data_IF_182859153055
#
_entry.id   IF_182859153055
#
_cell.length_a   1.000
_cell.length_b   1.000
_cell.length_c   1.000
_cell.angle_alpha   90.00
_cell.angle_beta   90.00
_cell.angle_gamma   90.00
#
_symmetry.space_group_name_H-M   'P 1'
#
loop_
_entity.id
_entity.type
_entity.pdbx_description
1 polymer ?
#
# COMPACT_ATOMS: atom_id res chain seq x y z
N UNK A 1 -41.82 -46.95 26.63
CA UNK A 1 -41.35 -47.51 27.82
C UNK A 1 -39.65 -46.99 27.79
N UNK A 2 -39.61 -46.22 28.40
CA UNK A 2 -39.06 -45.30 29.55
C UNK A 2 -38.35 -46.25 30.56
N UNK A 3 -36.82 -45.84 31.35
CA UNK A 3 -36.46 -45.74 32.22
C UNK A 3 -35.34 -45.00 32.03
N UNK A 4 -34.95 -44.24 32.25
CA UNK A 4 -34.80 -43.11 33.97
C UNK A 4 -33.46 -43.92 34.19
N UNK A 5 -32.29 -42.87 34.14
CA UNK A 5 -32.12 -42.03 35.83
C UNK A 5 -30.95 -42.78 36.38
N UNK A 6 -29.70 -42.41 37.08
CA UNK A 6 -29.48 -41.37 37.96
C UNK A 6 -28.45 -41.04 37.85
N UNK A 7 -28.09 -39.76 38.51
CA UNK A 7 -26.18 -39.11 38.96
C UNK A 7 -25.99 -39.40 39.90
N UNK A 8 -24.40 -39.15 40.17
CA UNK A 8 -23.68 -39.23 41.40
C UNK A 8 -23.42 -37.78 41.14
N UNK A 9 -23.35 -37.33 42.87
CA UNK A 9 -23.12 -35.52 43.00
C UNK A 9 -21.75 -35.45 43.30
N UNK A 10 -21.08 -34.70 42.93
CA UNK A 10 -20.61 -33.80 44.32
C UNK A 10 -20.97 -32.22 44.61
N UNK A 11 -21.26 -31.88 45.93
CA UNK A 11 -21.92 -30.95 46.60
C UNK A 11 -20.44 -29.93 47.14
N UNK A 12 -20.51 -28.55 47.15
CA UNK A 12 -20.01 -28.02 48.15
C UNK A 12 -19.26 -26.42 47.41
N UNK A 13 -19.39 -25.41 47.40
CA UNK A 13 -19.74 -24.69 48.67
C UNK A 13 -20.28 -23.22 48.11
N UNK A 14 -21.66 -22.77 49.05
CA UNK A 14 -22.21 -21.81 48.73
C UNK A 14 -21.49 -20.36 49.49
N UNK A 15 -21.20 -19.33 48.66
CA UNK A 15 -21.19 -18.06 49.59
C UNK A 15 -22.60 -17.08 48.61
N UNK A 16 -23.06 -16.26 49.04
CA UNK A 16 -24.34 -15.62 48.08
C UNK A 16 -24.11 -14.37 47.77
N UNK A 17 -24.23 -13.95 46.58
CA UNK A 17 -24.04 -13.14 45.73
C UNK A 17 -25.13 -11.67 45.62
N UNK A 18 -25.87 -10.99 45.85
CA UNK A 18 -26.73 -10.04 45.71
C UNK A 18 -27.54 -9.90 44.56
N UNK A 19 -28.77 -9.90 44.48
CA UNK A 19 -29.69 -10.06 44.22
C UNK A 19 -29.56 -8.25 43.12
N UNK A 20 -29.45 -9.13 41.24
CA UNK A 20 -29.39 -8.19 40.60
C UNK A 20 -30.92 -7.78 39.82
N UNK A 21 -31.54 -6.82 39.64
CA UNK A 21 -32.59 -6.47 39.00
C UNK A 21 -33.00 -7.31 38.00
N UNK A 22 -33.89 -7.61 37.58
CA UNK A 22 -34.98 -8.57 36.63
C UNK A 22 -35.21 -7.85 35.06
N UNK A 23 -33.55 -7.65 34.53
CA UNK A 23 -34.15 -6.96 32.96
C UNK A 23 -32.97 -7.62 31.91
N UNK A 24 -32.38 -9.32 32.84
CA UNK A 24 -31.75 -10.17 31.88
C UNK A 24 -32.80 -10.72 31.01
N UNK A 25 -32.29 -11.23 29.99
CA UNK A 25 -33.30 -12.15 29.29
C UNK A 25 -34.28 -11.37 28.21
N UNK A 26 -34.12 -10.27 27.25
CA UNK A 26 -34.53 -11.03 26.15
C UNK A 26 -33.51 -10.60 24.73
N UNK A 27 -33.05 -11.44 24.14
CA UNK A 27 -32.20 -11.32 22.97
C UNK A 27 -30.07 -11.53 22.82
N UNK A 28 -30.03 -12.65 21.47
CA UNK A 28 -28.23 -12.53 22.17
C UNK A 28 -27.78 -11.59 21.87
N UNK A 29 -26.08 -11.36 22.67
CA UNK A 29 -25.58 -10.73 22.58
C UNK A 29 -25.30 -10.08 21.10
N UNK A 30 -25.07 -9.01 20.51
CA UNK A 30 -24.68 -8.67 19.39
C UNK A 30 -23.52 -8.32 19.22
N UNK A 31 -22.88 -8.77 18.27
CA UNK A 31 -21.08 -8.97 18.74
C UNK A 31 -20.50 -7.68 18.92
N UNK A 32 -19.55 -7.84 19.65
CA UNK A 32 -18.69 -6.36 20.51
C UNK A 32 -18.47 -5.34 19.09
N UNK A 33 -19.02 -4.25 19.65
CA UNK A 33 -18.78 -3.43 18.81
C UNK A 33 -18.04 -2.31 18.48
N UNK A 34 -16.89 -3.19 17.70
CA UNK A 34 -15.41 -2.74 17.79
C UNK A 34 -15.31 -1.27 17.85
N UNK A 35 -15.27 -0.64 18.40
CA UNK A 35 -14.98 1.08 19.20
C UNK A 35 -13.90 1.40 17.63
N UNK A 36 -14.22 2.21 16.79
CA UNK A 36 -13.07 2.26 15.81
C UNK A 36 -12.16 3.77 16.18
N UNK A 37 -12.81 4.09 17.68
CA UNK A 37 -12.15 5.71 17.74
C UNK A 37 -10.54 6.29 18.19
N UNK A 38 -9.54 4.58 17.67
CA UNK A 38 -8.17 5.43 18.00
C UNK A 38 -7.48 5.21 16.28
N UNK A 39 -8.62 5.14 15.21
CA UNK A 39 -8.37 5.17 14.04
C UNK A 39 -9.57 6.35 12.91
N UNK A 40 -10.48 6.72 13.41
CA UNK A 40 -11.19 7.45 13.57
C UNK A 40 -10.95 8.76 12.42
N UNK A 41 -9.81 9.50 12.76
CA UNK A 41 -9.00 10.81 12.03
C UNK A 41 -8.13 10.54 10.88
N UNK A 42 -8.15 9.43 10.69
CA UNK A 42 -7.33 8.99 9.41
C UNK A 42 -8.43 8.52 7.89
N UNK A 43 -9.91 8.04 8.59
CA UNK A 43 -10.47 7.60 7.48
C UNK A 43 -11.97 8.80 7.41
N UNK A 44 -11.85 9.68 8.09
CA UNK A 44 -12.61 10.78 8.11
C UNK A 44 -11.90 12.52 6.86
N UNK A 45 -10.68 11.87 6.74
CA UNK A 45 -10.23 12.85 6.26
C UNK A 45 -10.36 13.23 4.33
N UNK A 46 -10.70 11.83 4.08
CA UNK A 46 -10.75 11.67 3.03
C UNK A 46 -11.71 10.71 2.41
N UNK A 47 -13.24 10.77 1.50
CA UNK A 47 -14.15 9.81 1.96
C UNK A 47 -13.95 8.95 0.78
N UNK A 48 -13.33 7.52 1.33
CA UNK A 48 -13.42 6.63 0.58
C UNK A 48 -14.68 5.84 -0.51
N UNK A 49 -15.84 6.44 0.66
CA UNK A 49 -17.52 6.03 -0.11
C UNK A 49 -17.13 6.76 -1.27
N UNK A 50 -16.64 7.64 -1.88
CA UNK A 50 -17.16 7.97 -3.61
C UNK A 50 -16.67 6.90 -4.25
N UNK A 51 -15.16 6.04 -3.99
CA UNK A 51 -14.75 5.55 -4.72
C UNK A 51 -14.91 3.94 -4.77
N UNK A 52 -15.43 3.94 -3.86
CA UNK A 52 -15.92 2.36 -3.01
C UNK A 52 -16.76 1.58 -4.53
N UNK A 53 -17.58 2.42 -4.95
CA UNK A 53 -18.13 1.54 -5.87
C UNK A 53 -17.58 0.89 -7.55
N UNK A 54 -16.25 2.71 -7.70
CA UNK A 54 -15.57 1.89 -8.90
C UNK A 54 -14.48 1.27 -8.34
N UNK A 55 -13.99 0.86 -7.44
CA UNK A 55 -12.85 -0.40 -6.99
C UNK A 55 -13.45 -1.19 -7.02
N UNK A 56 -14.68 -1.36 -6.27
CA UNK A 56 -15.49 -2.67 -6.64
C UNK A 56 -15.60 -3.14 -7.75
N UNK A 57 -16.29 -2.07 -8.40
CA UNK A 57 -16.67 -2.61 -10.30
C UNK A 57 -15.36 -3.21 -11.25
N UNK A 58 -13.86 -1.97 -10.81
CA UNK A 58 -12.95 -2.67 -11.62
C UNK A 58 -12.09 -3.62 -11.18
N UNK A 59 -12.35 -4.03 -9.98
CA UNK A 59 -11.49 -5.54 -9.16
C UNK A 59 -12.68 -6.58 -9.83
N UNK A 60 -14.01 -6.79 -9.75
CA UNK A 60 -15.00 -7.81 -10.31
C UNK A 60 -14.38 -7.50 -12.00
N UNK A 61 -14.22 -6.50 -12.84
CA UNK A 61 -13.79 -6.43 -14.46
C UNK A 61 -12.31 -7.41 -14.14
N UNK A 62 -11.73 -6.97 -13.09
CA UNK A 62 -9.91 -7.56 -13.34
C UNK A 62 -10.17 -9.42 -12.88
N UNK A 63 -11.48 -10.13 -13.03
CA UNK A 63 -11.38 -10.95 -12.15
C UNK A 63 -11.04 -11.83 -13.38
N UNK A 64 -11.46 -12.09 -14.65
CA UNK A 64 -10.67 -12.83 -16.01
C UNK A 64 -9.01 -12.76 -15.87
N UNK A 65 -8.34 -11.61 -15.25
CA UNK A 65 -7.26 -11.86 -15.39
C UNK A 65 -6.03 -12.21 -14.01
N UNK A 66 -7.00 -11.99 -13.04
CA UNK A 66 -6.39 -12.27 -11.22
C UNK A 66 -7.57 -12.29 -10.59
N UNK A 67 -7.77 -12.70 -9.74
CA UNK A 67 -9.12 -12.90 -8.59
C UNK A 67 -8.97 -11.94 -7.58
N UNK A 68 -8.55 -10.18 -7.94
CA UNK A 68 -8.24 -9.36 -7.06
C UNK A 68 -9.50 -8.91 -5.90
N UNK A 69 -9.84 -9.09 -4.83
CA UNK A 69 -10.14 -8.87 -3.90
C UNK A 69 -9.84 -6.92 -3.79
N UNK A 70 -11.47 -6.43 -3.61
CA UNK A 70 -11.86 -5.06 -3.09
C UNK A 70 -10.98 -4.27 -2.03
N UNK A 71 -10.57 -4.96 -1.21
CA UNK A 71 -10.14 -5.17 0.38
C UNK A 71 -9.00 -5.11 -0.06
N UNK A 72 -7.95 -5.26 -0.89
CA UNK A 72 -6.65 -5.41 -1.55
C UNK A 72 -6.32 -3.85 -2.03
N UNK A 73 -7.11 -3.32 -2.58
CA UNK A 73 -6.90 -2.33 -3.38
C UNK A 73 -7.52 -1.08 -2.33
N UNK A 74 -8.31 -1.06 -1.61
CA UNK A 74 -8.94 -0.26 -0.25
C UNK A 74 -7.19 -0.17 0.50
N UNK A 75 -7.09 -1.15 1.02
CA UNK A 75 -5.80 -1.13 1.87
C UNK A 75 -4.60 -0.48 0.97
N UNK A 76 -4.45 -1.07 -0.30
CA UNK A 76 -3.18 0.09 -1.18
C UNK A 76 -3.42 1.17 -1.16
N UNK A 77 -4.32 2.05 -2.04
CA UNK A 77 -4.87 3.50 -1.37
C UNK A 77 -4.83 3.93 -0.68
N UNK A 78 -5.35 3.27 0.43
CA UNK A 78 -4.57 3.91 2.10
C UNK A 78 -3.37 4.01 2.31
N UNK A 79 -2.59 2.99 2.24
CA UNK A 79 -1.15 3.09 2.05
C UNK A 79 -0.17 4.12 1.22
N UNK A 80 -0.71 4.15 -0.03
CA UNK A 80 0.00 5.12 -0.94
C UNK A 80 -0.34 6.89 -0.61
N UNK A 81 -1.55 7.25 -0.16
CA UNK A 81 -1.84 8.17 -0.13
C UNK A 81 -3.23 8.86 0.87
N UNK A 82 -3.41 7.64 1.74
CA UNK A 82 -4.79 7.48 2.53
C UNK A 82 -5.89 8.54 1.52
N UNK A 83 -5.79 8.09 0.34
CA UNK A 83 -6.94 8.23 -0.31
C UNK A 83 -7.17 10.03 -0.94
N UNK A 84 -6.11 10.89 -0.81
CA UNK A 84 -5.65 11.87 -1.11
C UNK A 84 -5.33 11.67 -2.80
N UNK A 85 -6.41 12.55 -3.91
CA UNK A 85 -6.06 12.39 -5.07
C UNK A 85 -4.78 13.67 -5.42
N UNK A 86 -4.32 14.81 -4.22
CA UNK A 86 -3.21 15.77 -4.43
C UNK A 86 -2.05 15.40 -3.97
N UNK A 87 -1.74 14.43 -3.29
CA UNK A 87 -0.48 13.82 -2.63
C UNK A 87 0.44 13.69 -3.72
N UNK A 88 1.53 14.51 -3.37
CA UNK A 88 2.76 14.59 -4.14
C UNK A 88 3.97 14.00 -3.12
N UNK A 89 4.77 12.74 -3.42
CA UNK A 89 6.10 12.71 -2.23
C UNK A 89 7.25 13.17 -2.59
N UNK A 90 8.03 12.84 -1.94
CA UNK A 90 9.08 13.32 -2.17
C UNK A 90 10.36 12.66 -3.38
N UNK A 91 9.48 11.54 -3.79
CA UNK A 91 10.12 10.65 -4.55
C UNK A 91 9.54 10.99 -6.12
N UNK A 92 8.56 11.99 -5.85
CA UNK A 92 7.37 12.49 -7.44
C UNK A 92 6.55 11.89 -7.78
N UNK A 93 6.43 10.58 -7.03
CA UNK A 93 5.34 9.82 -6.98
C UNK A 93 3.75 10.93 -6.72
N UNK A 94 2.93 11.11 -7.29
CA UNK A 94 1.60 11.56 -7.41
C UNK A 94 0.98 10.66 -7.41
N UNK A 95 -0.27 11.83 -6.89
CA UNK A 95 -2.04 11.00 -6.85
C UNK A 95 -2.48 9.76 -5.87
N UNK A 96 -3.54 9.55 -6.26
CA UNK A 96 -4.42 8.68 -4.76
C UNK A 96 -3.11 7.73 -4.76
N UNK A 97 -2.93 6.68 -6.14
CA UNK A 97 -2.30 5.73 -6.43
C UNK A 97 -0.84 5.92 -6.46
N UNK A 98 0.02 6.92 -6.07
CA UNK A 98 1.05 7.44 -5.90
C UNK A 98 1.89 6.89 -7.32
N UNK A 99 1.32 6.84 -8.57
CA UNK A 99 2.39 6.79 -9.66
C UNK A 99 3.78 7.94 -9.90
N UNK A 100 4.73 6.69 -10.21
CA UNK A 100 6.13 7.72 -10.87
C UNK A 100 5.75 8.12 -12.40
N UNK A 101 6.06 9.01 -12.54
CA UNK A 101 6.37 9.91 -13.89
C UNK A 101 6.89 8.78 -15.17
N UNK A 102 7.65 8.09 -15.19
CA UNK A 102 7.83 6.97 -15.66
C UNK A 102 6.99 5.86 -15.83
N UNK A 103 6.28 5.09 -14.64
CA UNK A 103 4.89 4.40 -14.78
C UNK A 103 3.87 4.79 -15.22
N UNK A 104 3.56 6.40 -14.95
CA UNK A 104 2.52 6.83 -15.28
C UNK A 104 2.27 7.14 -17.31
N UNK A 105 3.91 7.19 -17.60
CA UNK A 105 4.11 7.93 -19.43
C UNK A 105 3.86 6.53 -19.57
N UNK A 106 4.73 5.26 -19.07
CA UNK A 106 5.26 4.32 -20.13
C UNK A 106 3.91 2.94 -19.88
N UNK A 107 3.32 2.60 -19.00
CA UNK A 107 2.55 1.68 -18.42
C UNK A 107 1.29 2.50 -19.27
N UNK A 108 0.70 3.46 -18.72
CA UNK A 108 -0.60 4.11 -19.40
C UNK A 108 -0.50 5.21 -20.12
N UNK A 109 0.25 5.59 -20.71
CA UNK A 109 0.11 6.73 -21.70
C UNK A 109 -0.23 8.20 -21.57
N UNK A 110 0.13 8.65 -19.94
CA UNK A 110 -0.67 9.29 -18.97
C UNK A 110 0.03 10.39 -19.85
N UNK A 111 -0.36 11.76 -20.05
CA UNK A 111 0.40 13.38 -19.62
C UNK A 111 0.74 13.83 -18.51
N UNK A 112 2.10 13.60 -18.10
CA UNK A 112 2.25 14.19 -16.80
C UNK A 112 3.55 14.84 -16.65
N UNK A 113 3.26 15.97 -15.91
CA UNK A 113 3.99 17.14 -15.34
C UNK A 113 5.66 16.60 -15.42
N UNK A 114 6.36 16.83 -15.82
CA UNK A 114 7.80 16.47 -15.70
C UNK A 114 9.16 17.95 -15.74
N UNK A 115 9.27 18.17 -15.26
CA UNK A 115 10.89 19.22 -15.29
C UNK A 115 12.12 18.96 -15.10
N UNK A 116 12.31 19.93 -15.45
CA UNK A 116 14.39 19.92 -15.39
C UNK A 116 14.77 19.01 -13.98
N UNK A 117 14.11 19.74 -13.23
CA UNK A 117 14.49 19.09 -11.34
C UNK A 117 14.41 17.56 -11.20
N UNK A 118 13.16 17.30 -11.99
CA UNK A 118 12.55 15.87 -11.98
C UNK A 118 13.58 15.05 -12.55
N UNK A 119 14.31 15.17 -13.71
CA UNK A 119 14.76 14.53 -15.00
C UNK A 119 16.14 14.27 -13.85
N UNK A 120 17.06 15.71 -13.89
CA UNK A 120 18.10 15.81 -13.19
C UNK A 120 18.09 14.68 -11.30
N UNK A 121 17.28 14.96 -11.23
CA UNK A 121 17.25 14.05 -9.74
C UNK A 121 16.92 12.29 -9.53
N UNK A 122 16.62 11.88 -11.09
CA UNK A 122 15.99 10.62 -11.59
C UNK A 122 17.73 10.58 -11.88
N UNK A 123 18.99 11.27 -12.50
CA UNK A 123 19.96 10.87 -13.22
C UNK A 123 21.14 10.84 -11.93
N UNK A 124 20.67 11.70 -11.58
CA UNK A 124 21.67 12.05 -9.63
C UNK A 124 21.58 10.64 -9.01
N UNK A 125 20.06 10.12 -9.21
CA UNK A 125 19.21 8.59 -8.04
C UNK A 125 20.25 7.95 -8.54
N UNK A 126 20.83 7.35 -10.06
CA UNK A 126 21.01 6.42 -11.07
C UNK A 126 22.70 6.41 -10.08
N UNK A 127 23.41 7.62 -10.22
CA UNK A 127 24.55 7.68 -9.85
C UNK A 127 24.74 7.81 -8.12
N UNK A 128 23.83 8.07 -7.78
CA UNK A 128 23.88 7.57 -5.68
C UNK A 128 23.41 5.99 -5.51
N UNK A 129 22.46 5.44 -6.57
CA UNK A 129 22.90 4.10 -6.44
C UNK A 129 23.91 3.17 -6.97
N UNK A 130 24.46 3.39 -7.93
CA UNK A 130 26.22 3.19 -8.30
C UNK A 130 26.71 3.36 -7.11
N UNK A 131 27.06 4.63 -6.79
CA UNK A 131 27.90 4.62 -5.62
C UNK A 131 27.74 3.98 -4.50
N UNK A 132 26.48 3.02 -3.96
CA UNK A 132 26.16 2.42 -3.01
C UNK A 132 26.57 1.30 -3.58
N UNK A 133 26.46 0.60 -4.64
CA UNK A 133 26.86 -0.43 -5.08
C UNK A 133 28.63 -0.53 -5.05
N UNK A 134 28.85 0.53 -5.46
CA UNK A 134 30.56 0.59 -4.87
C UNK A 134 30.85 0.32 -3.75
N UNK A 135 29.81 1.05 -2.88
CA UNK A 135 30.43 0.72 -1.12
C UNK A 135 30.06 -1.09 -0.91
N UNK A 136 29.11 -1.51 -1.76
CA UNK A 136 28.82 -2.91 -1.16
C UNK A 136 30.30 -3.89 -1.48
N UNK A 137 30.39 -3.54 -2.76
CA UNK A 137 31.47 -3.85 -3.24
C UNK A 137 32.62 -3.88 -2.76
N UNK A 138 33.24 -2.99 -2.31
CA UNK A 138 34.91 -2.83 -1.59
C UNK A 138 34.28 -3.19 0.00
N UNK A 139 33.18 -3.26 0.41
CA UNK A 139 33.12 -4.26 1.55
C UNK A 139 33.90 -5.33 1.60
N UNK A 140 32.58 -5.96 0.77
CA UNK A 140 33.02 -7.21 0.41
C UNK A 140 34.46 -7.86 0.33
N UNK A 141 35.56 -6.51 -0.34
CA UNK A 141 36.98 -6.67 -0.78
C UNK A 141 37.54 -6.61 0.55
N UNK A 142 36.84 -6.02 1.98
CA UNK A 142 37.52 -5.22 2.85
C UNK A 142 38.38 -4.15 2.72
N UNK A 143 38.49 -3.35 1.65
CA UNK A 143 38.59 -2.03 1.18
C UNK A 143 38.23 -1.04 2.00
N UNK A 144 38.01 -0.89 3.39
CA UNK A 144 38.02 0.12 4.00
C UNK A 144 37.72 1.48 3.20
N UNK A 145 39.12 2.34 3.16
CA UNK A 145 39.59 3.42 2.48
C UNK A 145 38.26 3.61 1.44
N UNK A 146 38.53 2.85 0.56
CA UNK A 146 37.18 3.10 -0.56
C UNK A 146 35.80 3.44 -0.29
N UNK A 147 35.51 2.26 1.02
CA UNK A 147 34.41 2.07 1.26
C UNK A 147 33.62 3.69 1.86
N UNK A 148 35.05 4.39 2.57
CA UNK A 148 34.62 5.88 3.06
C UNK A 148 34.38 6.95 2.01
N UNK A 149 35.34 6.45 0.77
CA UNK A 149 35.27 7.26 -0.27
C UNK A 149 33.90 7.44 -0.82
N UNK A 150 33.40 6.47 -1.21
CA UNK A 150 31.97 6.00 -1.72
C UNK A 150 31.12 6.17 -0.99
N UNK A 151 30.97 5.66 -0.10
CA UNK A 151 30.05 6.77 1.28
C UNK A 151 29.93 7.94 1.20
N UNK A 152 31.24 8.47 1.11
CA UNK A 152 31.25 10.42 1.37
C UNK A 152 30.47 10.57 0.10
N UNK A 153 31.00 10.31 -1.31
CA UNK A 153 30.49 10.33 -2.36
C UNK A 153 28.83 10.20 -2.72
N UNK A 154 28.01 9.31 -2.00
CA UNK A 154 27.00 8.87 -2.18
C UNK A 154 26.04 9.95 -1.21
N UNK A 155 26.66 9.96 0.25
CA UNK A 155 26.20 11.19 1.11
C UNK A 155 26.10 12.47 0.19
N UNK A 156 26.98 12.70 -0.63
CA UNK A 156 26.86 14.40 -1.47
C UNK A 156 25.91 14.27 -2.37
N UNK A 157 25.42 13.19 -3.16
CA UNK A 157 24.77 12.51 -4.35
C UNK A 157 23.39 12.37 -3.53
N UNK A 158 23.32 11.77 -2.60
CA UNK A 158 21.91 11.90 -1.99
C UNK A 158 21.18 13.56 -1.41
N UNK A 159 21.97 14.23 -0.81
CA UNK A 159 21.37 15.73 -0.58
C UNK A 159 20.91 15.94 -1.83
N UNK A 160 21.71 16.07 -2.83
CA UNK A 160 21.56 16.65 -4.55
C UNK A 160 20.00 16.03 -5.11
N UNK A 161 20.19 14.67 -4.64
CA UNK A 161 18.95 14.32 -5.12
C UNK A 161 17.41 14.39 -4.80
N UNK A 162 17.84 14.73 -3.11
CA UNK A 162 16.89 15.36 -2.13
C UNK A 162 16.56 16.45 -2.99
N UNK A 163 17.40 17.76 -2.89
CA UNK A 163 16.86 18.78 -2.97
C UNK A 163 16.58 19.02 -4.85
N UNK A 164 16.78 18.29 -5.40
CA UNK A 164 16.14 18.22 -6.72
C UNK A 164 14.22 17.80 -6.94
N UNK A 165 14.37 16.75 -5.88
CA UNK A 165 12.85 16.27 -5.81
C UNK A 165 12.18 16.76 -4.99
N UNK A 166 12.50 18.17 -3.82
CA UNK A 166 11.87 18.89 -3.14
C UNK A 166 11.32 20.05 -4.49
N UNK A 167 12.18 20.65 -5.02
CA UNK A 167 12.10 21.26 -6.21
C UNK A 167 10.98 21.50 -7.07
N UNK A 168 11.00 20.00 -7.32
CA UNK A 168 10.01 19.10 -8.54
C UNK A 168 8.66 19.01 -7.46
N UNK A 169 8.45 18.86 -6.19
CA UNK A 169 7.01 18.45 -5.39
C UNK A 169 6.72 20.27 -5.55
N UNK A 170 7.35 21.05 -5.06
CA UNK A 170 6.98 22.47 -4.84
C UNK A 170 6.28 23.21 -5.42
N UNK A 171 7.08 23.53 -6.93
CA UNK A 171 6.82 23.62 -8.09
C UNK A 171 4.94 22.93 -8.71
N UNK A 172 4.97 21.44 -8.82
CA UNK A 172 3.70 20.97 -9.16
C UNK A 172 2.78 21.20 -7.82
N UNK A 173 3.18 21.19 -6.59
CA UNK A 173 2.19 21.93 -5.35
C UNK A 173 1.52 22.87 -6.00
N UNK A 174 2.85 24.24 -6.33
CA UNK A 174 2.14 25.41 -6.26
C UNK A 174 0.71 25.62 -7.28
N UNK A 175 1.32 24.45 -8.39
CA UNK A 175 0.66 24.51 -9.83
C UNK A 175 -1.31 23.69 -9.46
N UNK A 176 -1.39 23.37 -8.71
CA UNK A 176 -2.24 22.65 -8.46
C UNK A 176 -3.17 23.31 -7.30
N UNK A 177 -2.30 24.27 -6.16
CA UNK A 177 -3.17 24.85 -5.23
C UNK A 177 -3.99 25.36 -5.66
N UNK A 178 -5.18 25.77 -4.93
CA UNK A 178 -6.76 26.33 -5.24
C UNK A 178 -7.35 25.81 -6.72
N UNK A 179 -6.85 24.52 -7.10
CA UNK A 179 -7.48 23.97 -8.69
C UNK A 179 -8.03 23.31 -8.43
N UNK A 180 -9.45 23.14 -8.72
CA UNK A 180 -10.28 21.77 -9.04
C UNK A 180 -9.91 20.73 -9.56
N UNK A 181 -10.46 19.39 -9.62
CA UNK A 181 -10.19 18.42 -10.14
C UNK A 181 -10.16 18.18 -11.32
N UNK A 182 -10.51 18.64 -11.56
CA UNK A 182 -10.46 18.91 -13.57
C UNK A 182 -9.11 19.42 -14.26
N UNK A 183 -9.22 21.00 -13.13
CA UNK A 183 -7.66 21.33 -13.66
C UNK A 183 -6.98 20.51 -13.03
N UNK A 184 -6.57 20.32 -12.08
CA UNK A 184 -5.58 19.72 -11.91
C UNK A 184 -5.28 18.39 -12.58
N UNK A 185 -6.08 17.89 -13.18
CA UNK A 185 -5.82 16.38 -13.61
C UNK A 185 -5.40 16.92 -15.59
N UNK A 186 -5.81 18.19 -15.76
CA UNK A 186 -5.03 18.74 -17.05
C UNK A 186 -3.66 19.32 -16.68
N UNK A 187 -3.10 19.66 -15.66
CA UNK A 187 -1.40 19.85 -15.36
C UNK A 187 -1.13 18.58 -15.50
N UNK A 188 -1.43 17.50 -14.56
CA UNK A 188 -0.92 16.13 -14.84
C UNK A 188 -1.85 14.87 -14.50
N UNK A 189 -2.28 14.32 -15.29
CA UNK A 189 -3.02 13.10 -15.36
C UNK A 189 -2.77 12.48 -14.05
N UNK A 190 -2.02 11.88 -13.23
CA UNK A 190 -1.90 11.43 -12.26
C UNK A 190 -2.34 12.17 -11.07
N UNK A 191 -3.02 13.16 -11.15
CA UNK A 191 -4.59 13.65 -10.30
C UNK A 191 -5.79 13.64 -10.66
N UNK A 192 -5.86 12.52 -11.69
CA UNK A 192 -7.02 12.39 -11.57
C UNK A 192 -7.11 11.47 -11.01
N UNK A 193 -8.28 10.78 -10.06
CA UNK A 193 -7.85 10.01 -8.86
C UNK A 193 -8.78 8.87 -8.94
N UNK A 194 -9.97 8.57 -10.75
CA UNK A 194 -10.95 7.85 -11.33
C UNK A 194 -10.04 6.92 -11.91
N UNK A 195 -9.18 8.09 -13.44
CA UNK A 195 -8.19 7.35 -13.73
C UNK A 195 -6.91 6.57 -13.13
N UNK A 196 -6.69 7.06 -12.14
CA UNK A 196 -5.14 6.44 -11.34
C UNK A 196 -5.80 5.66 -10.75
N UNK A 197 -7.47 5.04 -9.96
CA UNK A 197 -7.81 3.93 -9.20
C UNK A 197 -7.75 3.03 -10.48
N UNK A 198 -8.63 3.09 -11.39
CA UNK A 198 -8.62 2.07 -12.57
C UNK A 198 -7.77 1.50 -13.50
N UNK A 199 -6.25 2.32 -13.34
CA UNK A 199 -4.88 1.88 -14.09
C UNK A 199 -4.23 1.38 -13.05
N UNK A 200 -4.31 1.60 -11.88
CA UNK A 200 -3.86 1.48 -10.29
C UNK A 200 -4.37 -0.30 -10.12
N UNK A 201 -5.61 -0.92 -10.21
CA UNK A 201 -6.68 -1.66 -10.20
C UNK A 201 -5.92 -2.51 -11.34
N UNK A 202 -5.98 -2.30 -12.62
CA UNK A 202 -5.64 -2.97 -13.56
C UNK A 202 -4.09 -3.28 -13.63
N UNK A 203 -2.91 -2.71 -13.43
CA UNK A 203 -1.74 -3.33 -12.94
C UNK A 203 -1.48 -3.72 -12.13
N UNK A 204 -2.07 -4.03 -10.91
CA UNK A 204 -1.78 -4.38 -9.46
C UNK A 204 -2.26 -5.74 -10.66
N UNK A 205 -3.54 -5.88 -10.62
CA UNK A 205 -3.86 -7.52 -10.97
C UNK A 205 -3.17 -8.21 -11.91
N UNK A 206 -2.56 -7.68 -13.25
CA UNK A 206 -1.36 -7.65 -13.94
C UNK A 206 -0.21 -8.26 -13.31
N UNK A 207 0.62 -7.87 -12.52
CA UNK A 207 1.14 -8.20 -11.53
C UNK A 207 0.95 -9.44 -10.90
N UNK A 208 -0.11 -9.52 -10.21
CA UNK A 208 -0.45 -10.68 -9.37
C UNK A 208 -0.35 -11.87 -10.66
N UNK A 209 -0.95 -11.37 -11.64
CA UNK A 209 -1.11 -12.17 -12.86
C UNK A 209 0.30 -12.96 -12.96
N UNK A 210 1.45 -12.16 -13.41
CA UNK A 210 2.72 -12.57 -13.97
C UNK A 210 3.38 -13.19 -12.67
N UNK A 211 3.05 -12.92 -11.35
CA UNK A 211 3.51 -13.76 -9.87
C UNK A 211 3.31 -14.71 -10.21
N UNK A 212 1.76 -15.10 -10.49
CA UNK A 212 0.91 -16.26 -10.56
C UNK A 212 1.67 -17.25 -11.99
N UNK A 213 1.99 -16.91 -13.05
CA UNK A 213 2.54 -17.30 -14.11
C UNK A 213 3.96 -17.73 -13.50
N UNK A 214 4.76 -17.03 -13.04
CA UNK A 214 5.82 -17.35 -12.57
C UNK A 214 5.93 -18.30 -11.37
N UNK A 215 5.48 -17.88 -10.08
CA UNK A 215 5.65 -18.98 -9.06
C UNK A 215 4.57 -19.55 -8.76
N UNK A 216 3.56 -19.90 -9.35
CA UNK A 216 2.30 -20.49 -8.94
C UNK A 216 2.05 -20.54 -7.57
N UNK A 217 1.07 -20.73 -7.02
CA UNK A 217 0.32 -20.65 -5.50
C UNK A 217 -0.79 -20.45 -5.44
N UNK A 218 -1.71 -20.16 -4.20
CA UNK A 218 -2.86 -19.06 -4.36
C UNK A 218 -2.82 -17.96 -4.36
N UNK A 219 -4.25 -17.58 -4.66
CA UNK A 219 -4.42 -16.29 -5.15
C UNK A 219 -3.71 -15.10 -3.82
N UNK A 220 -3.59 -15.52 -2.75
CA UNK A 220 -3.45 -14.81 -1.67
C UNK A 220 -1.72 -14.99 -2.02
N UNK A 221 -0.81 -15.96 -2.25
CA UNK A 221 0.29 -15.89 -2.09
C UNK A 221 0.98 -14.84 -3.61
N UNK A 222 0.16 -14.80 -4.55
CA UNK A 222 0.12 -13.89 -5.68
C UNK A 222 0.75 -12.22 -5.07
N UNK A 223 -0.89 -11.95 -4.51
CA UNK A 223 -1.23 -10.75 -4.10
C UNK A 223 -0.23 -10.05 -3.20
N UNK A 224 0.71 -11.20 -2.41
CA UNK A 224 2.07 -10.45 -1.89
C UNK A 224 2.65 -10.47 -2.65
N UNK A 225 3.48 -10.73 -3.64
CA UNK A 225 3.87 -10.77 -4.72
C UNK A 225 3.55 -9.41 -5.60
N UNK A 226 2.65 -9.72 -6.10
CA UNK A 226 2.07 -8.37 -6.91
C UNK A 226 2.17 -6.98 -6.25
N UNK A 227 1.83 -7.27 -4.99
CA UNK A 227 2.28 -5.59 -3.79
C UNK A 227 3.37 -4.87 -4.11
N UNK A 228 4.43 -6.45 -3.81
CA UNK A 228 5.84 -6.33 -3.91
C UNK A 228 6.35 -6.04 -5.38
N UNK A 229 5.97 -5.66 -6.52
CA UNK A 229 6.01 -5.67 -7.92
C UNK A 229 5.47 -4.25 -7.93
N UNK A 230 4.64 -3.92 -7.37
CA UNK A 230 3.87 -2.52 -7.30
C UNK A 230 4.80 -1.58 -6.53
N UNK A 231 5.14 -1.88 -5.50
CA UNK A 231 6.17 -1.35 -4.73
C UNK A 231 8.20 -1.25 -5.68
N UNK A 232 8.46 -2.14 -5.80
CA UNK A 232 9.58 -2.53 -5.87
C UNK A 232 10.34 -2.63 -7.50
N UNK A 233 8.96 -2.88 -8.46
CA UNK A 233 9.44 -3.40 -9.30
C UNK A 233 8.88 -5.24 -9.91
N UNK A 234 8.43 -5.05 -10.87
CA UNK A 234 8.35 -7.00 -11.28
C UNK A 234 9.44 -7.45 -11.19
N UNK A 235 10.65 -6.66 -12.32
CA UNK A 235 12.12 -7.46 -12.14
C UNK A 235 12.73 -7.51 -10.73
N UNK A 236 12.88 -7.10 -9.88
CA UNK A 236 13.08 -7.31 -8.72
C UNK A 236 12.62 -8.39 -7.89
N UNK A 237 10.68 -8.47 -7.97
CA UNK A 237 10.20 -9.86 -7.68
C UNK A 237 10.96 -11.12 -8.52
N UNK A 238 10.85 -11.09 -9.42
CA UNK A 238 11.33 -12.24 -10.56
C UNK A 238 12.83 -12.19 -10.18
N UNK A 239 13.96 -11.90 -10.36
CA UNK A 239 15.25 -11.74 -9.30
C UNK A 239 15.74 -12.21 -8.11
N UNK A 240 14.70 -11.68 -7.02
CA UNK A 240 14.71 -12.65 -5.94
C UNK A 240 13.96 -13.58 -5.44
N UNK A 241 12.95 -14.32 -6.64
CA UNK A 241 12.35 -15.51 -7.11
C UNK A 241 11.00 -15.24 -5.67
N UNK A 242 10.66 -13.72 -5.37
CA UNK A 242 9.91 -13.75 -4.22
C UNK A 242 9.80 -12.48 -4.09
N UNK A 243 9.08 -11.96 -3.02
CA UNK A 243 9.34 -10.52 -2.12
C UNK A 243 10.75 -10.29 -2.16
N UNK A 244 11.65 -8.82 -2.61
CA UNK A 244 12.58 -9.26 -2.31
C UNK A 244 13.46 -8.62 -1.24
N UNK A 245 14.11 -8.73 0.13
CA UNK A 245 15.02 -8.64 0.87
C UNK A 245 15.23 -7.01 0.76
N UNK A 246 14.16 -5.93 0.59
CA UNK A 246 14.32 -4.62 0.92
C UNK A 246 13.09 -4.32 2.12
N UNK A 247 13.78 -3.88 2.99
CA UNK A 247 12.88 -3.61 4.22
C UNK A 247 11.72 -2.80 3.71
N UNK A 248 11.71 -1.61 3.09
CA UNK A 248 10.74 -0.75 2.76
C UNK A 248 9.29 -1.59 1.85
N UNK A 249 9.94 -2.73 0.95
CA UNK A 249 8.59 -3.34 0.45
C UNK A 249 8.20 -4.64 1.12
N UNK A 250 9.08 -5.11 2.32
CA UNK A 250 8.32 -6.24 2.99
C UNK A 250 7.54 -5.42 3.88
N UNK A 251 8.14 -4.27 4.66
CA UNK A 251 6.82 -3.29 5.13
C UNK A 251 6.07 -2.64 4.62
N UNK A 252 5.75 -2.13 3.31
CA UNK A 252 4.65 -2.01 2.41
C UNK A 252 3.99 -3.27 2.79
N UNK A 253 4.18 -4.53 2.19
CA UNK A 253 2.97 -5.76 1.57
C UNK A 253 2.03 -5.68 2.93
N UNK A 254 3.38 -5.88 3.90
CA UNK A 254 2.75 -6.40 5.71
C UNK A 254 1.68 -5.23 6.25
N UNK A 255 1.77 -3.92 5.84
CA UNK A 255 0.98 -2.93 6.29
C UNK A 255 0.08 -3.21 5.24
N UNK A 256 -0.17 -3.24 4.24
CA UNK A 256 -1.56 -3.87 3.22
C UNK A 256 -2.15 -4.42 3.80
N UNK A 257 -1.52 -5.64 3.87
CA UNK A 257 -2.14 -7.31 4.19
C UNK A 257 -3.07 -7.29 6.22
N UNK A 258 -2.02 -6.61 6.48
CA UNK A 258 -2.97 -6.36 8.08
C UNK A 258 -4.11 -5.52 7.60
N UNK A 259 -3.83 -4.40 6.81
CA UNK A 259 -5.69 -3.80 6.91
C UNK A 259 -6.44 -4.78 6.28
N UNK A 260 -6.18 -5.54 5.10
CA UNK A 260 -6.77 -6.58 4.27
C UNK A 260 -7.50 -7.43 4.93
N UNK A 261 -6.68 -8.07 5.68
CA UNK A 261 -6.91 -8.78 6.62
C UNK A 261 -8.09 -8.40 8.06
N UNK A 262 -7.95 -7.70 8.30
CA UNK A 262 -8.83 -7.14 9.25
C UNK A 262 -10.16 -6.54 8.74
N UNK A 263 -9.91 -6.02 7.50
CA UNK A 263 -11.39 -5.71 6.57
C UNK A 263 -12.46 -7.51 6.65
N UNK A 264 -11.46 -8.24 5.79
CA UNK A 264 -11.84 -9.91 5.78
C UNK A 264 -13.02 -9.88 6.95
N UNK A 265 -11.89 -9.74 7.99
CA UNK A 265 -12.27 -10.46 9.59
C UNK A 265 -13.97 -9.88 9.69
N UNK A 266 -13.96 -8.42 9.67
CA UNK A 266 -15.14 -7.81 10.12
C UNK A 266 -16.11 -7.88 9.09
N UNK A 267 -15.96 -8.75 8.22
CA UNK A 267 -17.25 -9.44 7.04
C UNK A 267 -18.02 -10.60 7.57
N UNK A 268 -16.64 -11.15 8.84
CA UNK A 268 -17.30 -12.92 9.29
C UNK A 268 -18.42 -12.66 10.35
#
# INVERSE_FOLDING_TARGET
>A
MQASMNRRAFVGMSVAVPFIPRELFDGPPSAPVMTTDKYRYILDLYPIEAYLPMIVDECRRQQEVFPLEPEVEVAKLRQESVFNPSAISLAGAVGIAQFIPETARDQFGMTVYVTKDYTDGVLLRREFNEENRLVTAALRDNKFKLVEQHKLRADALGKRVEEHFIRYKKDLEVRITGAGPAQRAAVDQRLDAELCIRNGIRYLASLCRASSDRFHGSARHNVLRGLAAYNAGLDQVLKFDGIPFIFQTVDYVRKIMVMYDQMVESRR
#
